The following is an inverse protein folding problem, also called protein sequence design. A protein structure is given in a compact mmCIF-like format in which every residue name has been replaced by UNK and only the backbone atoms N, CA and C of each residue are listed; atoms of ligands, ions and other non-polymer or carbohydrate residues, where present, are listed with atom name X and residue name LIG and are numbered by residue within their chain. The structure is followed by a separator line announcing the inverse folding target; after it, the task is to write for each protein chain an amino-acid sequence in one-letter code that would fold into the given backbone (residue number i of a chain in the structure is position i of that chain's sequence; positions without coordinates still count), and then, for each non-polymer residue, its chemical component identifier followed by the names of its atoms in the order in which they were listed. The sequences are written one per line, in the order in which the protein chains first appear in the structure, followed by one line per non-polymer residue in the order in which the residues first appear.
data_IF_256711197672
#
_entry.id   IF_256711197672
#
_cell.length_a   1.000
_cell.length_b   1.000
_cell.length_c   1.000
_cell.angle_alpha   90.00
_cell.angle_beta   90.00
_cell.angle_gamma   90.00
#
_symmetry.space_group_name_H-M   'P 1'
#
loop_
_entity.id
_entity.type
_entity.pdbx_description
1 polymer ?
#
# COMPACT_ATOMS: atom_id res chain seq x y z
N UNK A 1 -2.37 -12.13 15.76
CA UNK A 1 -1.60 -12.45 14.63
C UNK A 1 -2.83 -12.41 13.45
N UNK A 2 -2.41 -11.51 12.85
CA UNK A 2 -3.68 -11.47 11.60
C UNK A 2 -3.20 -12.35 10.44
N UNK A 3 -4.09 -13.19 10.14
CA UNK A 3 -3.83 -14.23 9.49
C UNK A 3 -4.10 -13.79 7.63
N UNK A 4 -3.36 -13.41 7.21
CA UNK A 4 -2.86 -13.37 5.98
C UNK A 4 -3.53 -14.25 5.05
N UNK A 5 -4.83 -14.33 5.17
CA UNK A 5 -5.63 -15.60 4.40
C UNK A 5 -5.98 -14.77 3.13
N UNK A 6 -6.11 -15.63 1.79
CA UNK A 6 -6.97 -15.33 0.82
C UNK A 6 -7.84 -14.38 0.79
N UNK A 7 -8.69 -15.01 1.92
CA UNK A 7 -10.38 -14.02 2.03
C UNK A 7 -9.81 -12.85 2.69
N UNK A 8 -9.43 -12.83 3.36
CA UNK A 8 -8.74 -11.20 4.00
C UNK A 8 -8.15 -10.54 2.94
N UNK A 9 -7.20 -10.99 1.80
CA UNK A 9 -7.29 -10.08 0.81
C UNK A 9 -7.47 -9.65 -0.01
N UNK A 10 -8.63 -10.79 -0.37
CA UNK A 10 -10.27 -10.16 -0.98
C UNK A 10 -11.37 -9.15 -0.67
N UNK A 11 -11.23 -9.23 0.63
CA UNK A 11 -11.93 -8.23 1.43
C UNK A 11 -11.16 -6.64 1.40
N UNK A 12 -9.90 -6.75 1.89
CA UNK A 12 -9.08 -5.53 1.52
C UNK A 12 -9.02 -5.03 0.19
N UNK A 13 -8.59 -5.78 -1.16
CA UNK A 13 -8.58 -5.67 -1.92
C UNK A 13 -9.99 -5.44 -2.44
N UNK A 14 -10.95 -5.33 -2.51
CA UNK A 14 -12.55 -4.76 -2.33
C UNK A 14 -12.63 -3.98 -1.90
N UNK A 15 -12.68 -3.43 -0.53
CA UNK A 15 -12.64 -2.15 0.11
C UNK A 15 -11.81 -1.13 -0.60
N UNK A 16 -10.55 -1.14 -1.03
CA UNK A 16 -9.46 -0.21 -1.16
C UNK A 16 -9.99 0.10 -2.95
N UNK A 17 -10.50 -1.14 -3.48
CA UNK A 17 -10.84 -0.53 -5.07
C UNK A 17 -11.93 -0.28 -5.22
N UNK A 18 -13.10 0.11 -4.33
CA UNK A 18 -13.93 0.90 -3.70
C UNK A 18 -13.81 2.20 -3.97
N UNK A 19 -12.60 2.39 -2.68
CA UNK A 19 -12.37 3.93 -2.43
C UNK A 19 -11.20 4.77 -3.82
N UNK A 20 -10.69 3.97 -4.21
CA UNK A 20 -9.54 4.36 -5.13
C UNK A 20 -9.15 3.61 -6.51
N UNK A 21 -10.50 2.89 -6.91
CA UNK A 21 -10.71 2.56 -8.42
C UNK A 21 -9.76 1.00 -9.07
N UNK A 22 -9.34 1.17 -9.61
CA UNK A 22 -8.80 0.04 -10.41
C UNK A 22 -7.22 -0.17 -9.96
N UNK A 23 -6.47 -1.49 -9.18
CA UNK A 23 -5.16 -1.61 -9.62
C UNK A 23 -4.51 -1.12 -10.84
N UNK A 24 -3.31 -0.31 -10.23
CA UNK A 24 -2.12 -0.19 -11.36
C UNK A 24 -1.40 -1.47 -11.12
N UNK A 25 -0.22 -1.49 -12.64
CA UNK A 25 0.93 -1.85 -12.63
C UNK A 25 2.12 -0.68 -12.19
N UNK A 26 1.81 0.03 -12.81
CA UNK A 26 2.61 1.55 -12.94
C UNK A 26 3.07 2.52 -11.28
N UNK A 27 4.09 2.93 -11.49
CA UNK A 27 4.45 3.60 -10.05
C UNK A 27 6.11 3.57 -9.73
N UNK A 28 6.58 4.46 -9.24
CA UNK A 28 7.65 4.58 -8.54
C UNK A 28 8.12 3.28 -7.40
N UNK A 29 7.24 2.51 -6.78
CA UNK A 29 7.77 1.97 -6.17
C UNK A 29 6.67 0.31 -6.60
N UNK A 30 7.76 -0.91 -6.29
CA UNK A 30 7.09 -2.02 -6.21
C UNK A 30 6.11 -3.46 -6.08
N UNK A 31 4.94 -3.87 -5.85
CA UNK A 31 4.72 -4.77 -5.03
C UNK A 31 5.53 -5.90 -4.07
N UNK A 32 5.55 -5.80 -3.05
CA UNK A 32 6.56 -6.26 -2.21
C UNK A 32 8.18 -5.43 -1.99
N UNK A 33 8.49 -4.33 -2.14
CA UNK A 33 8.98 -3.28 -2.05
C UNK A 33 8.89 -3.08 -0.63
N UNK A 34 10.03 -3.02 0.25
CA UNK A 34 9.86 -2.44 1.64
C UNK A 34 10.22 -0.74 1.56
N UNK A 35 9.56 0.11 1.95
CA UNK A 35 9.57 1.39 1.84
C UNK A 35 9.23 2.27 3.22
N UNK A 36 10.02 3.19 3.52
CA UNK A 36 10.21 3.83 4.69
C UNK A 36 9.27 5.22 4.60
N UNK A 37 8.28 5.88 5.20
CA UNK A 37 7.19 7.22 5.02
C UNK A 37 6.61 7.70 6.64
N UNK A 38 7.77 7.07 7.01
CA UNK A 38 7.43 8.73 8.07
C UNK A 38 8.79 8.73 9.05
N UNK A 39 9.65 9.96 9.43
CA UNK A 39 10.69 10.38 9.75
C UNK A 39 11.93 9.04 9.19
N UNK A 40 11.65 8.68 8.65
CA UNK A 40 12.51 7.44 8.05
C UNK A 40 12.26 6.04 9.16
N UNK A 41 11.45 6.13 9.76
CA UNK A 41 11.36 4.96 11.12
C UNK A 41 10.39 4.04 10.57
N UNK A 42 9.19 4.13 10.35
CA UNK A 42 8.03 3.18 10.22
C UNK A 42 8.75 2.87 8.63
N UNK A 43 9.01 1.38 8.60
CA UNK A 43 8.79 0.50 7.24
C UNK A 43 7.43 -0.14 6.89
N UNK A 44 6.94 -0.02 5.70
CA UNK A 44 5.82 -1.14 5.13
C UNK A 44 6.16 -1.67 3.79
N UNK A 45 5.70 -2.14 3.29
CA UNK A 45 6.19 -3.21 2.31
C UNK A 45 4.56 -3.41 1.12
N UNK A 46 4.84 -2.73 -0.29
CA UNK A 46 3.94 -2.53 -0.77
C UNK A 46 3.10 -3.65 -1.10
N UNK A 47 1.40 -3.92 -0.70
CA UNK A 47 0.66 -4.88 -1.10
C UNK A 47 -0.02 -4.24 -2.82
N UNK A 48 -0.81 -3.33 -2.74
CA UNK A 48 -1.65 -2.62 -3.81
C UNK A 48 -1.03 -1.08 -4.17
N UNK A 49 -1.37 -0.98 -5.51
CA UNK A 49 -1.24 0.16 -6.13
C UNK A 49 -2.91 0.56 -6.85
N UNK A 50 -2.98 1.85 -6.63
CA UNK A 50 -4.33 2.44 -7.11
C UNK A 50 -4.03 3.94 -7.64
N UNK A 51 -4.84 4.31 -8.48
CA UNK A 51 -4.87 5.77 -9.32
C UNK A 51 -5.89 6.57 -8.62
N UNK A 52 -5.67 7.13 -7.72
CA UNK A 52 -6.92 8.21 -7.04
C UNK A 52 -6.67 9.26 -8.10
N UNK A 53 -8.24 10.01 -9.18
CA UNK A 53 -8.73 10.50 -10.00
C UNK A 53 -8.29 11.78 -10.01
N UNK A 54 -8.01 12.13 -8.60
CA UNK A 54 -7.67 13.62 -7.73
C UNK A 54 -6.62 13.62 -6.98
N UNK A 55 -6.07 12.44 -6.76
CA UNK A 55 -5.58 12.90 -5.37
C UNK A 55 -3.84 11.87 -5.39
N UNK A 56 -3.65 11.67 -6.89
CA UNK A 56 -2.14 11.12 -6.80
C UNK A 56 -2.12 9.70 -6.72
N UNK A 57 -1.10 9.06 -6.95
CA UNK A 57 -0.62 7.45 -6.67
C UNK A 57 -0.75 7.28 -5.43
N UNK A 58 -1.77 5.92 -4.66
CA UNK A 58 -1.85 5.87 -3.70
C UNK A 58 -1.49 4.24 -3.85
N UNK A 59 -0.50 3.77 -2.37
CA UNK A 59 0.36 2.99 -2.02
C UNK A 59 -0.27 2.11 -0.92
N UNK A 60 -0.88 0.98 -0.96
CA UNK A 60 -1.38 0.30 0.59
C UNK A 60 -0.29 -0.42 1.15
N UNK A 61 0.40 -0.51 2.02
CA UNK A 61 1.26 -1.03 2.94
C UNK A 61 1.27 -1.91 3.78
N UNK A 62 1.77 -3.03 3.94
CA UNK A 62 1.45 -3.61 4.76
C UNK A 62 2.87 -3.55 6.28
N UNK A 63 2.74 -3.38 7.46
CA UNK A 63 3.63 -2.91 8.44
C UNK A 63 4.09 -4.74 9.44
N UNK A 64 5.07 -4.47 9.65
CA UNK A 64 5.55 -5.75 10.65
C UNK A 64 4.48 -6.46 11.39
N UNK A 65 3.17 -5.74 11.33
CA UNK A 65 2.44 -6.57 12.26
C UNK A 65 1.08 -6.85 11.67
N UNK A 66 1.41 -6.71 10.40
CA UNK A 66 -0.01 -7.07 9.34
C UNK A 66 -0.61 -6.06 9.22
N UNK A 67 -0.40 -4.96 9.84
CA UNK A 67 -1.67 -3.94 9.51
C UNK A 67 -1.44 -2.92 8.41
N UNK A 68 -2.14 -2.98 7.27
CA UNK A 68 -2.65 -2.33 6.27
C UNK A 68 -2.55 -1.07 6.02
N UNK A 69 -2.14 -0.14 5.62
CA UNK A 69 -2.06 1.45 5.53
C UNK A 69 -2.00 1.91 4.55
N UNK A 70 -2.70 3.27 3.93
CA UNK A 70 -2.67 4.16 2.85
C UNK A 70 -1.54 4.92 3.08
N UNK A 71 -0.66 5.39 2.07
CA UNK A 71 0.16 6.94 1.89
C UNK A 71 0.01 6.57 0.13
N UNK A 72 0.51 7.94 0.20
CA UNK A 72 0.44 8.86 -1.19
C UNK A 72 1.95 8.43 -1.42
N UNK A 73 2.71 8.64 -2.59
CA UNK A 73 3.84 8.71 -3.09
C UNK A 73 4.75 9.51 -2.70
N UNK A 74 4.33 10.87 -2.61
CA UNK A 74 4.94 11.74 -1.88
C UNK A 74 5.20 11.62 -0.17
N UNK A 75 4.52 10.80 0.48
CA UNK A 75 4.63 10.44 1.55
C UNK A 75 5.82 9.26 1.41
N UNK A 76 6.57 8.73 0.60
CA UNK A 76 7.58 7.64 0.87
C UNK A 76 8.35 8.26 0.71
N UNK A 77 9.34 8.19 1.21
CA UNK A 77 11.14 8.92 1.54
C UNK A 77 12.00 8.29 0.84
N UNK A 78 12.28 6.98 1.03
CA UNK A 78 12.99 5.95 0.52
C UNK A 78 12.95 4.69 0.20
N UNK A 79 13.34 3.84 -0.01
CA UNK A 79 13.72 2.36 -0.26
C UNK A 79 14.39 2.00 1.00
N UNK A 80 13.55 0.76 1.98
CA UNK A 80 14.50 0.19 2.93
C UNK A 80 15.77 -0.81 2.51
#
# INVERSE_FOLDING_TARGET
MYKDTPKFRLIMYRQFSQHYGELISDGDYMLNDKVKFANGKAIGTVTWKYLQREEELVYVLEDYSGFHFQVTANEIISKA
#
